data_IF_090628717467
#
_entry.id   IF_090628717467
#
_cell.length_a   1.000
_cell.length_b   1.000
_cell.length_c   1.000
_cell.angle_alpha   90.00
_cell.angle_beta   90.00
_cell.angle_gamma   90.00
#
_symmetry.space_group_name_H-M   'P 1'
#
loop_
_entity.id
_entity.type
_entity.pdbx_description
1 polymer ?
#
# COMPACT_ATOMS: atom_id res chain seq x y z
N UNK A 1 9.04 17.40 7.62
CA UNK A 1 9.11 16.29 6.84
C UNK A 1 8.06 15.49 6.09
N UNK A 2 8.69 15.12 5.17
CA UNK A 2 8.28 14.52 3.58
C UNK A 2 7.53 12.99 4.20
N UNK A 3 7.94 12.28 4.86
CA UNK A 3 7.20 11.02 5.52
C UNK A 3 6.04 10.95 6.34
N UNK A 4 5.73 9.80 6.56
CA UNK A 4 4.65 9.82 7.19
C UNK A 4 4.73 8.50 7.98
N UNK A 5 3.72 7.74 9.32
CA UNK A 5 3.97 6.59 9.62
C UNK A 5 3.69 5.78 8.95
N UNK A 6 4.35 4.30 9.47
CA UNK A 6 4.09 3.03 8.50
C UNK A 6 2.69 2.82 9.06
N UNK A 7 1.86 2.11 7.83
CA UNK A 7 0.53 1.46 8.32
C UNK A 7 1.18 -0.25 8.09
N UNK A 8 0.15 -0.33 9.17
CA UNK A 8 0.19 -1.92 9.05
C UNK A 8 -1.34 -2.55 9.08
N UNK A 9 -1.06 -3.56 8.72
CA UNK A 9 -2.52 -3.98 8.04
C UNK A 9 -2.57 -5.90 8.15
N UNK A 10 -3.12 -6.53 8.65
CA UNK A 10 -2.94 -7.63 9.42
C UNK A 10 -4.19 -8.64 8.76
N UNK A 11 -4.27 -10.00 8.27
CA UNK A 11 -5.55 -10.67 7.54
C UNK A 11 -4.93 -10.61 6.16
N UNK A 12 -3.99 -10.08 5.28
CA UNK A 12 -3.56 -9.70 4.23
C UNK A 12 -3.15 -11.44 3.49
N UNK A 13 -4.12 -12.07 2.83
CA UNK A 13 -3.99 -13.04 2.52
C UNK A 13 -3.23 -13.40 0.98
N UNK A 14 -2.68 -14.17 0.60
CA UNK A 14 -1.68 -13.99 -0.57
C UNK A 14 -2.94 -13.57 -1.75
N UNK A 15 -3.85 -13.94 -2.07
CA UNK A 15 -4.97 -13.86 -2.55
C UNK A 15 -5.22 -12.53 -2.61
N UNK A 16 -5.48 -11.47 -1.15
CA UNK A 16 -5.49 -10.20 -1.05
C UNK A 16 -3.89 -9.45 -1.41
N UNK A 17 -3.39 -10.00 -1.47
CA UNK A 17 -2.11 -9.24 -1.79
C UNK A 17 -2.09 -8.88 -3.30
N UNK A 18 -2.37 -9.80 -4.23
CA UNK A 18 -2.28 -10.29 -5.54
C UNK A 18 -3.39 -9.30 -5.73
N UNK A 19 -4.65 -9.10 -4.97
CA UNK A 19 -5.23 -8.07 -5.87
C UNK A 19 -5.12 -6.92 -5.74
N UNK A 20 -4.38 -6.08 -4.42
CA UNK A 20 -3.32 -5.17 -4.36
C UNK A 20 -2.58 -5.08 -5.24
N UNK A 21 -1.91 -5.62 -5.49
CA UNK A 21 -0.86 -5.81 -6.61
C UNK A 21 -1.32 -5.08 -8.14
N UNK A 22 -2.58 -5.50 -8.45
CA UNK A 22 -3.39 -5.88 -9.80
C UNK A 22 -3.84 -4.25 -9.50
N UNK A 23 -4.30 -3.50 -8.18
CA UNK A 23 -4.84 -2.33 -8.25
C UNK A 23 -4.01 -1.29 -8.44
N UNK A 24 -2.51 -1.62 -8.09
CA UNK A 24 -1.80 -0.79 -8.00
C UNK A 24 -1.20 -0.77 -9.18
N UNK A 25 -1.18 -1.51 -10.17
CA UNK A 25 -0.89 -1.60 -11.67
C UNK A 25 -2.19 -0.66 -12.62
N UNK A 26 -2.76 -0.66 -12.32
CA UNK A 26 -3.94 0.15 -12.73
C UNK A 26 -3.19 2.09 -12.95
N UNK A 27 -2.44 1.97 -11.40
CA UNK A 27 -2.71 3.44 -11.09
C UNK A 27 -1.61 3.72 -11.37
N UNK A 28 -0.34 3.20 -12.24
CA UNK A 28 1.14 2.38 -12.75
C UNK A 28 2.32 2.54 -11.76
N UNK A 29 1.75 1.56 -10.70
CA UNK A 29 2.39 1.49 -9.43
C UNK A 29 2.80 0.10 -9.83
N UNK A 30 4.05 -0.35 -9.81
CA UNK A 30 4.36 -1.93 -9.90
C UNK A 30 5.14 -2.21 -9.09
N UNK A 31 4.47 -3.35 -7.99
CA UNK A 31 4.72 -4.09 -7.03
C UNK A 31 5.14 -5.30 -7.93
N UNK A 32 6.22 -5.84 -7.54
CA UNK A 32 6.80 -6.88 -8.16
C UNK A 32 7.67 -6.98 -6.53
N UNK A 33 6.52 -8.56 -6.01
CA UNK A 33 7.60 -9.33 -5.11
C UNK A 33 6.67 -8.45 -3.68
N UNK A 34 7.25 -9.42 -2.50
CA UNK A 34 6.97 -9.11 -1.17
C UNK A 34 7.23 -8.11 -0.81
N UNK A 35 8.43 -7.41 -1.05
CA UNK A 35 9.18 -6.27 -0.29
C UNK A 35 10.12 -5.22 -1.70
N UNK A 36 9.76 -3.99 -1.56
CA UNK A 36 9.96 -2.97 -2.68
C UNK A 36 9.09 -1.71 -2.48
N UNK A 37 9.99 -0.64 -3.63
CA UNK A 37 9.70 0.44 -3.37
C UNK A 37 9.18 0.83 -4.71
N UNK A 38 8.17 2.24 -4.60
CA UNK A 38 7.50 2.90 -5.49
C UNK A 38 7.53 4.08 -5.96
N UNK A 39 7.72 5.20 -7.22
CA UNK A 39 7.75 6.56 -7.34
C UNK A 39 6.79 6.66 -8.02
N UNK A 40 6.21 7.94 -8.17
CA UNK A 40 4.96 8.04 -8.56
C UNK A 40 4.73 9.58 -8.37
N UNK A 41 4.71 10.43 -9.45
CA UNK A 41 4.36 11.92 -9.43
C UNK A 41 4.99 12.25 -8.03
N UNK A 42 6.38 12.22 -7.90
CA UNK A 42 7.21 12.48 -6.31
C UNK A 42 6.92 12.07 -5.54
N UNK A 43 5.67 10.88 -5.41
CA UNK A 43 5.84 10.18 -3.84
C UNK A 43 6.41 9.00 -4.03
N UNK A 44 7.32 8.48 -3.13
CA UNK A 44 7.48 7.51 -3.18
C UNK A 44 7.48 6.95 -1.68
N UNK A 45 6.62 5.28 -2.32
CA UNK A 45 5.90 4.44 -1.49
C UNK A 45 7.47 3.54 -1.06
N UNK A 46 6.63 2.75 0.14
CA UNK A 46 7.49 1.48 0.11
C UNK A 46 6.85 0.18 0.60
N UNK A 47 6.98 -0.94 0.32
CA UNK A 47 5.97 -2.59 1.20
C UNK A 47 7.12 -2.98 1.28
N UNK A 48 6.14 -3.76 2.65
CA UNK A 48 6.60 -5.24 3.36
C UNK A 48 5.41 -6.15 3.80
N UNK A 49 5.53 -6.79 2.66
CA UNK A 49 4.84 -8.61 2.63
C UNK A 49 5.07 -9.51 3.66
N UNK A 50 4.57 -9.96 4.53
CA UNK A 50 4.81 -11.21 4.95
C UNK A 50 3.85 -12.19 4.95
N UNK A 51 3.81 -13.22 4.09
CA UNK A 51 2.89 -14.22 4.17
C UNK A 51 2.48 -15.61 4.78
N UNK A 52 3.81 -15.21 5.75
CA UNK A 52 3.98 -16.11 7.11
C UNK A 52 2.39 -15.58 7.64
N UNK A 53 2.98 -14.21 8.59
CA UNK A 53 2.23 -13.12 9.58
C UNK A 53 1.04 -12.84 8.53
N UNK A 54 0.65 -13.01 7.08
CA UNK A 54 -0.45 -12.19 6.66
C UNK A 54 -0.45 -10.85 6.81
N UNK A 55 0.68 -10.00 7.02
CA UNK A 55 0.95 -8.67 7.38
C UNK A 55 1.29 -7.86 6.50
N UNK A 56 1.06 -6.91 6.19
CA UNK A 56 1.25 -5.91 5.01
C UNK A 56 1.47 -4.50 5.81
N UNK A 57 2.83 -3.74 5.38
CA UNK A 57 3.05 -2.81 5.93
C UNK A 57 3.57 -2.24 4.57
N UNK A 58 2.73 -0.44 4.77
CA UNK A 58 3.22 0.45 4.05
C UNK A 58 3.43 1.53 4.24
N UNK A 59 4.21 2.08 3.68
CA UNK A 59 4.90 3.73 4.47
C UNK A 59 5.16 4.39 3.34
N UNK A 60 4.59 5.94 3.33
CA UNK A 60 4.78 6.96 2.53
C UNK A 60 6.23 7.88 2.68
N UNK A 61 7.22 6.89 2.17
CA UNK A 61 8.91 7.64 2.76
C UNK A 61 9.03 9.08 2.35
N UNK A 62 8.52 9.76 0.91
CA UNK A 62 8.66 10.82 0.76
C UNK A 62 7.17 11.59 -0.32
N UNK A 63 6.89 12.47 -0.14
CA UNK A 63 5.89 12.89 -0.97
C UNK A 63 6.63 14.63 -1.20
N UNK A 64 5.89 15.18 -2.43
CA UNK A 64 6.24 16.89 -2.88
C UNK A 64 6.02 17.65 -1.57
N UNK A 65 6.28 18.69 -1.22
CA UNK A 65 5.77 20.05 -0.14
C UNK A 65 4.07 19.88 -0.41
N UNK A 66 3.69 19.93 -1.53
CA UNK A 66 2.24 20.83 -1.50
C UNK A 66 1.36 18.93 -1.75
N UNK A 67 1.80 17.92 -0.95
CA UNK A 67 1.14 16.98 -1.08
C UNK A 67 1.38 16.80 0.62
N UNK A 68 -0.03 16.41 1.11
CA UNK A 68 0.01 15.78 2.67
C UNK A 68 -0.11 14.68 2.57
N UNK A 69 1.29 14.38 3.10
CA UNK A 69 1.45 12.70 3.32
C UNK A 69 0.53 12.39 4.30
N UNK A 70 -0.51 12.42 5.36
CA UNK A 70 -1.73 12.37 5.61
C UNK A 70 -2.59 11.99 4.48
N UNK A 71 -2.57 12.42 3.90
CA UNK A 71 -3.60 12.28 2.65
C UNK A 71 -3.35 10.97 2.19
N UNK A 72 -2.01 10.86 2.23
CA UNK A 72 -1.94 9.69 0.82
C UNK A 72 -2.39 8.70 1.63
N UNK A 73 -1.73 8.41 3.15
CA UNK A 73 -1.82 7.46 3.98
C UNK A 73 -3.18 7.08 4.16
N UNK A 74 -4.62 7.91 4.08
CA UNK A 74 -5.87 7.62 3.83
C UNK A 74 -6.21 7.33 2.96
N UNK A 75 -5.68 7.60 2.09
CA UNK A 75 -6.42 6.85 0.36
C UNK A 75 -5.64 5.30 0.56
N UNK A 76 -4.28 5.49 0.93
CA UNK A 76 -3.11 3.64 1.16
C UNK A 76 -4.59 2.99 1.61
N UNK A 77 -4.86 3.57 2.53
CA UNK A 77 -5.46 2.80 3.79
C UNK A 77 -7.38 2.03 3.58
N UNK A 78 -8.02 3.58 2.51
CA UNK A 78 -8.90 3.16 1.90
C UNK A 78 -9.08 2.13 1.07
N UNK A 79 -8.27 2.39 0.15
CA UNK A 79 -7.71 0.98 -1.11
C UNK A 79 -7.73 0.05 -0.57
N UNK A 80 -6.80 -0.15 0.55
CA UNK A 80 -6.34 -1.16 1.51
C UNK A 80 -7.94 -2.44 1.94
N UNK A 81 -8.73 -1.13 2.61
CA UNK A 81 -9.57 -1.53 3.65
C UNK A 81 -10.91 -2.70 2.64
N UNK A 82 -10.68 -1.43 1.66
CA UNK A 82 -11.98 -1.62 0.77
C UNK A 82 -11.62 -2.91 0.26
N UNK A 83 -10.61 -2.94 -0.26
CA UNK A 83 -9.79 -4.73 -1.04
C UNK A 83 -10.18 -5.80 -0.01
N UNK A 84 -9.95 -5.67 0.90
CA UNK A 84 -10.29 -6.68 2.31
C UNK A 84 -11.74 -6.80 2.63
N UNK A 85 -12.46 -5.91 2.54
CA UNK A 85 -13.77 -5.97 2.35
C UNK A 85 -14.73 -6.45 1.20
N UNK A 86 -14.02 -6.44 -0.15
CA UNK A 86 -14.79 -6.98 -1.02
C UNK A 86 -14.31 -8.14 -0.91
N UNK A 87 -13.29 -9.15 -0.75
CA UNK A 87 -13.02 -10.26 -0.92
C UNK A 87 -13.54 -10.64 0.88
N UNK A 88 -13.56 -10.45 1.92
CA UNK A 88 -14.40 -11.29 2.82
C UNK A 88 -16.04 -10.94 2.45
N UNK A 89 -16.80 -10.00 1.52
CA UNK A 89 -17.53 -10.24 1.30
C UNK A 89 -18.06 -11.24 0.45
N UNK A 90 -17.13 -11.86 -0.33
CA UNK A 90 -17.38 -12.75 -1.74
C UNK A 90 -17.51 -14.15 -0.80
#
# INVERSE_FOLDING_TARGET
>A
MSGSSKLTFRGITRTIFTRLCKKASKTCIHVVGPTGEAVKDGVKLRWHYDVTSEQLEVQCIRAPFWIDSARINNDLRREIEATLDSVRAA
#
